data_IF_256010390859
#
_entry.id   IF_256010390859
#
_cell.length_a   1.000
_cell.length_b   1.000
_cell.length_c   1.000
_cell.angle_alpha   90.00
_cell.angle_beta   90.00
_cell.angle_gamma   90.00
#
_symmetry.space_group_name_H-M   'P 1'
#
loop_
_entity.id
_entity.type
_entity.pdbx_description
1 polymer ?
#
# COMPACT_ATOMS: atom_id res chain seq x y z
N UNK A 1 2.30 24.19 25.70
CA UNK A 1 1.52 24.91 24.50
C UNK A 1 0.28 24.80 24.32
N UNK A 2 -0.06 26.31 23.79
CA UNK A 2 -1.38 26.60 23.99
C UNK A 2 -2.11 26.99 22.27
N UNK A 3 -2.93 26.17 21.94
CA UNK A 3 -3.20 26.26 20.64
C UNK A 3 -4.94 26.49 20.55
N UNK A 4 -5.83 26.19 19.24
CA UNK A 4 -7.16 26.10 19.27
C UNK A 4 -7.17 24.41 19.42
N UNK A 5 -8.69 24.02 19.53
CA UNK A 5 -8.77 22.56 19.33
C UNK A 5 -9.25 22.17 17.92
N UNK A 6 -10.05 23.27 17.27
CA UNK A 6 -10.77 23.43 16.25
C UNK A 6 -9.52 22.66 15.10
N UNK A 7 -10.15 21.53 14.64
CA UNK A 7 -9.27 20.87 13.43
C UNK A 7 -9.55 21.05 11.84
N UNK A 8 -10.29 22.35 11.83
CA UNK A 8 -10.94 23.04 10.18
C UNK A 8 -10.38 24.35 10.07
N UNK A 9 -9.90 25.20 11.11
CA UNK A 9 -9.55 26.70 10.49
C UNK A 9 -8.42 26.97 11.23
N UNK A 10 -7.64 27.60 10.17
CA UNK A 10 -6.49 28.32 10.94
C UNK A 10 -6.87 29.70 11.54
N UNK A 11 -6.13 30.49 12.29
CA UNK A 11 -4.94 30.42 12.76
C UNK A 11 -4.79 29.98 13.82
N UNK A 12 -4.15 28.80 14.54
CA UNK A 12 -4.40 28.32 16.51
C UNK A 12 -2.86 28.28 16.83
N UNK A 13 -1.72 27.70 15.83
CA UNK A 13 -0.40 27.06 15.95
C UNK A 13 0.80 27.95 15.22
N UNK A 14 1.51 28.74 16.28
CA UNK A 14 3.06 29.74 15.58
C UNK A 14 3.75 29.73 16.65
N UNK A 15 4.78 30.18 16.21
CA UNK A 15 6.12 30.08 17.00
C UNK A 15 5.66 30.60 18.73
N UNK A 16 4.66 31.37 19.17
CA UNK A 16 4.44 31.88 20.22
C UNK A 16 3.54 30.92 21.22
N UNK A 17 3.18 29.70 20.63
CA UNK A 17 2.52 28.66 21.18
C UNK A 17 3.07 27.98 22.38
N UNK A 18 4.63 28.06 22.47
CA UNK A 18 5.06 27.44 23.60
C UNK A 18 5.38 28.78 24.56
N UNK A 19 4.86 28.13 25.95
CA UNK A 19 4.43 29.72 26.82
C UNK A 19 5.92 28.85 27.83
N UNK A 20 6.32 29.56 28.85
CA UNK A 20 7.25 29.27 29.69
C UNK A 20 7.03 29.47 30.75
N UNK A 21 5.96 30.61 31.30
CA UNK A 21 5.58 31.33 32.30
C UNK A 21 3.57 31.54 31.88
N UNK A 22 3.16 31.76 33.45
CA UNK A 22 1.61 31.43 33.62
C UNK A 22 1.58 33.04 32.47
N UNK A 23 2.23 34.03 32.82
CA UNK A 23 1.85 35.34 32.32
C UNK A 23 1.54 35.18 30.78
N UNK A 24 2.66 34.67 29.74
CA UNK A 24 2.77 34.06 28.49
C UNK A 24 1.65 33.24 28.43
N UNK A 25 0.95 32.35 29.19
CA UNK A 25 0.21 31.66 28.90
C UNK A 25 -1.01 32.36 28.94
N UNK A 26 -1.83 33.33 30.18
CA UNK A 26 -2.87 33.85 30.00
C UNK A 26 -2.47 35.35 28.60
N UNK A 27 -1.37 35.47 28.22
CA UNK A 27 -1.79 36.39 27.03
C UNK A 27 -2.19 35.62 25.65
N UNK A 28 -1.18 34.51 25.53
CA UNK A 28 -1.84 33.46 24.46
C UNK A 28 -2.89 33.22 24.69
N UNK A 29 -3.83 32.48 25.34
CA UNK A 29 -5.12 32.90 26.09
C UNK A 29 -6.03 33.96 25.05
N UNK A 30 -5.72 34.90 26.00
CA UNK A 30 -6.55 36.23 25.31
C UNK A 30 -6.73 36.45 23.81
N UNK A 31 -5.30 36.41 23.36
CA UNK A 31 -4.54 36.28 22.57
C UNK A 31 -5.82 35.44 20.93
N UNK A 32 -6.06 34.50 21.50
CA UNK A 32 -6.36 33.28 20.96
C UNK A 32 -7.98 33.19 20.82
N UNK A 33 -8.72 33.73 21.83
CA UNK A 33 -9.73 33.95 22.35
C UNK A 33 -10.33 35.20 21.47
N UNK A 34 -9.25 36.51 21.67
CA UNK A 34 -9.39 37.54 21.02
C UNK A 34 -9.62 37.47 18.71
N UNK A 35 -8.75 36.45 18.70
CA UNK A 35 -9.17 35.97 17.41
C UNK A 35 -10.77 34.88 17.01
N UNK A 36 -10.84 34.24 17.86
CA UNK A 36 -11.69 33.18 17.31
C UNK A 36 -12.36 33.07 18.91
N UNK A 37 -13.01 33.72 18.95
CA UNK A 37 -14.26 33.31 20.73
C UNK A 37 -15.07 32.41 20.76
N UNK A 38 -15.31 31.40 19.64
CA UNK A 38 -16.35 30.91 19.44
C UNK A 38 -15.33 29.57 19.43
N UNK A 39 -14.26 29.26 19.42
CA UNK A 39 -13.07 28.06 19.03
C UNK A 39 -12.64 28.01 20.69
N UNK A 40 -12.88 26.35 21.30
CA UNK A 40 -12.27 25.86 22.06
C UNK A 40 -10.37 25.85 22.01
N UNK A 41 -10.27 26.17 23.59
CA UNK A 41 -8.64 26.20 23.15
C UNK A 41 -8.00 25.00 23.88
N UNK A 42 -7.04 24.23 23.63
CA UNK A 42 -6.12 22.99 23.82
C UNK A 42 -4.71 23.79 24.60
N UNK A 43 -4.81 23.34 25.82
CA UNK A 43 -3.29 23.60 26.75
C UNK A 43 -3.13 21.87 26.62
N UNK A 44 -1.28 22.06 26.15
CA UNK A 44 -1.26 20.58 27.12
C UNK A 44 0.27 20.93 26.86
N UNK A 45 1.01 19.72 27.60
CA UNK A 45 2.82 20.01 27.89
C UNK A 45 3.37 20.38 26.55
N UNK A 46 4.38 20.64 26.29
CA UNK A 46 5.55 20.83 25.14
C UNK A 46 6.35 19.69 25.64
N UNK A 47 6.59 18.11 24.74
CA UNK A 47 7.82 17.28 24.65
C UNK A 47 8.74 18.50 24.04
N UNK A 48 10.13 18.04 24.40
CA UNK A 48 11.12 18.18 23.82
C UNK A 48 11.32 17.25 22.54
N UNK A 49 11.70 17.05 21.72
CA UNK A 49 11.53 16.06 20.90
C UNK A 49 11.46 16.51 19.21
N UNK A 50 11.69 15.33 18.44
CA UNK A 50 11.44 15.08 17.26
C UNK A 50 10.16 15.04 16.75
N UNK A 51 9.69 16.07 15.83
CA UNK A 51 8.48 15.82 14.59
C UNK A 51 8.26 14.95 14.34
N UNK A 52 7.35 13.80 14.15
CA UNK A 52 6.94 12.95 13.30
C UNK A 52 5.57 12.84 12.77
N UNK A 53 5.17 12.13 11.79
CA UNK A 53 3.86 12.11 11.32
C UNK A 53 4.37 10.83 10.47
N UNK A 54 2.82 9.89 10.63
CA UNK A 54 2.70 8.98 9.71
C UNK A 54 0.90 8.75 9.52
N UNK A 55 1.15 7.98 8.06
CA UNK A 55 -0.04 8.07 8.10
C UNK A 55 -1.18 6.39 7.85
N UNK A 56 -1.95 6.06 8.37
CA UNK A 56 -2.84 5.20 9.23
C UNK A 56 -4.06 4.93 8.39
N UNK A 57 -4.48 3.69 7.41
CA UNK A 57 -5.23 3.21 6.58
C UNK A 57 -5.87 1.64 7.55
N UNK A 58 -7.28 1.62 7.06
CA UNK A 58 -7.88 0.97 7.82
C UNK A 58 -8.37 0.09 6.73
N UNK A 59 -7.54 -1.17 6.75
CA UNK A 59 -8.55 -2.30 5.24
C UNK A 59 -9.53 -2.97 5.51
N UNK A 60 -10.66 -2.50 6.34
CA UNK A 60 -12.14 -3.03 6.23
C UNK A 60 -11.64 -4.19 7.83
N UNK A 61 -10.70 -4.80 7.91
CA UNK A 61 -10.51 -5.65 9.05
C UNK A 61 -9.23 -5.85 9.63
N UNK A 62 -7.94 -4.98 9.15
CA UNK A 62 -7.02 -4.86 9.60
C UNK A 62 -6.56 -3.10 9.72
N UNK A 63 -5.52 -2.69 10.26
CA UNK A 63 -4.88 -1.23 10.30
C UNK A 63 -3.28 -1.57 9.51
N UNK A 64 -2.98 -0.69 8.18
CA UNK A 64 -1.88 -0.79 8.03
C UNK A 64 -1.05 0.77 8.27
N UNK A 65 0.11 1.08 8.59
CA UNK A 65 0.39 2.30 8.84
C UNK A 65 1.42 2.39 8.22
N UNK A 66 1.82 3.88 7.10
CA UNK A 66 2.92 3.97 6.38
C UNK A 66 3.70 3.99 6.62
N UNK A 67 5.48 4.05 6.37
CA UNK A 67 6.72 4.36 6.76
C UNK A 67 6.29 6.06 7.37
N UNK A 68 6.74 6.34 8.84
CA UNK A 68 6.50 7.34 8.80
C UNK A 68 7.71 8.12 8.72
N UNK A 69 7.39 9.97 8.58
CA UNK A 69 8.43 10.57 8.41
C UNK A 69 8.44 11.70 9.61
N UNK A 70 9.95 12.18 9.74
CA UNK A 70 10.55 12.95 10.18
C UNK A 70 10.69 14.15 9.70
N UNK A 71 10.10 15.51 10.22
CA UNK A 71 10.30 16.94 9.65
C UNK A 71 12.16 17.30 10.61
N UNK A 72 12.45 18.00 9.41
CA UNK A 72 13.86 18.41 9.75
C UNK A 72 14.05 20.21 9.20
N UNK A 73 14.25 20.88 10.57
CA UNK A 73 14.23 21.55 10.56
C UNK A 73 15.71 22.59 10.42
N UNK A 74 15.38 24.07 10.22
CA UNK A 74 17.09 24.41 9.62
C UNK A 74 17.79 24.99 10.84
N UNK A 75 18.90 24.88 11.19
CA UNK A 75 19.95 24.14 12.43
C UNK A 75 19.96 25.87 13.02
N UNK A 76 19.37 26.76 12.88
CA UNK A 76 19.38 27.63 13.83
C UNK A 76 17.80 27.92 14.28
N UNK A 77 17.04 27.27 14.08
CA UNK A 77 15.94 26.71 14.98
C UNK A 77 15.99 26.03 16.26
N UNK A 78 15.16 27.19 17.25
CA UNK A 78 15.42 26.77 18.52
C UNK A 78 14.59 25.48 19.31
N UNK A 79 14.74 24.74 19.95
CA UNK A 79 14.28 23.80 20.27
C UNK A 79 12.93 24.07 20.47
N UNK A 80 12.28 24.93 21.10
CA UNK A 80 10.75 25.15 21.19
C UNK A 80 10.19 25.68 20.14
N UNK A 81 11.13 25.78 19.01
CA UNK A 81 10.42 26.06 17.63
C UNK A 81 10.47 24.61 16.53
N UNK A 82 10.78 23.65 17.05
CA UNK A 82 10.82 22.48 16.25
C UNK A 82 9.43 21.88 16.27
N UNK A 83 8.52 22.75 15.65
CA UNK A 83 7.01 22.06 15.05
C UNK A 83 6.71 22.94 14.26
N UNK A 84 5.69 21.85 13.20
CA UNK A 84 4.86 22.51 12.27
C UNK A 84 4.22 23.75 12.78
N UNK A 85 4.17 24.85 12.11
CA UNK A 85 3.37 25.81 12.32
C UNK A 85 2.11 25.72 11.29
N UNK A 86 1.12 26.44 11.15
CA UNK A 86 0.43 26.97 10.31
C UNK A 86 0.80 27.10 8.45
N UNK A 87 1.97 28.31 8.70
CA UNK A 87 2.18 28.46 7.73
C UNK A 87 3.07 27.93 6.99
N UNK A 88 4.20 26.87 7.65
CA UNK A 88 4.53 25.85 6.71
C UNK A 88 3.82 24.77 6.26
N UNK A 89 2.74 24.63 6.62
CA UNK A 89 2.05 23.73 6.27
C UNK A 89 1.22 24.12 5.12
N UNK A 90 0.85 25.27 5.23
CA UNK A 90 0.01 26.13 3.99
C UNK A 90 1.16 26.72 3.04
N UNK A 91 2.18 26.81 3.45
CA UNK A 91 3.28 27.92 2.31
C UNK A 91 3.20 29.49 2.81
N UNK A 92 2.54 29.73 3.56
CA UNK A 92 2.07 31.12 4.08
C UNK A 92 3.44 31.76 4.06
N UNK A 93 3.20 33.36 4.63
CA UNK A 93 4.48 33.93 4.73
C UNK A 93 5.32 33.60 6.17
N UNK A 94 6.74 33.54 5.93
CA UNK A 94 7.20 32.79 6.92
C UNK A 94 7.81 31.27 7.26
N UNK A 95 6.84 31.08 6.25
CA UNK A 95 7.33 29.29 5.53
C UNK A 95 8.78 28.93 6.10
N UNK A 96 9.07 28.02 6.41
CA UNK A 96 10.62 27.71 6.58
C UNK A 96 11.09 26.64 6.04
N UNK A 97 12.08 26.99 5.50
CA UNK A 97 13.18 25.37 4.81
C UNK A 97 13.03 24.32 5.61
N UNK A 98 11.77 23.79 5.53
CA UNK A 98 11.78 22.54 6.54
C UNK A 98 12.24 21.00 5.23
N UNK A 99 13.04 20.08 5.46
CA UNK A 99 12.92 19.01 4.70
C UNK A 99 12.43 17.93 5.86
N UNK A 100 12.32 16.91 4.95
CA UNK A 100 11.84 15.51 5.72
C UNK A 100 12.79 14.10 5.72
N UNK A 101 12.46 13.57 6.09
CA UNK A 101 13.06 11.79 6.36
C UNK A 101 11.99 10.96 6.49
N UNK A 102 12.17 9.94 5.42
CA UNK A 102 11.68 8.70 5.95
C UNK A 102 12.23 7.96 7.11
N UNK A 103 11.70 7.02 7.73
CA UNK A 103 12.33 6.88 9.29
C UNK A 103 12.28 5.34 8.99
N UNK A 104 13.54 5.02 9.58
CA UNK A 104 13.59 3.61 9.53
C UNK A 104 14.13 2.65 10.48
N UNK A 105 14.02 1.45 10.52
CA UNK A 105 14.48 0.54 11.95
C UNK A 105 13.72 0.71 12.61
N UNK A 106 14.55 0.10 14.23
CA UNK A 106 13.94 0.03 15.51
C UNK A 106 13.03 1.36 15.42
N UNK A 107 12.96 2.65 15.69
CA UNK A 107 12.00 4.13 15.85
C UNK A 107 11.37 3.96 14.89
N UNK A 108 11.43 3.52 13.82
CA UNK A 108 10.47 3.55 12.20
C UNK A 108 9.34 2.41 12.96
N UNK A 109 9.75 1.30 12.97
CA UNK A 109 8.78 0.23 13.42
C UNK A 109 7.71 0.74 15.04
N UNK A 110 8.08 1.17 15.90
CA UNK A 110 7.87 1.37 17.29
C UNK A 110 6.64 2.63 16.75
N UNK A 111 7.37 3.70 16.12
CA UNK A 111 5.84 4.84 15.77
C UNK A 111 5.42 4.34 14.86
N UNK A 112 5.48 3.63 14.37
CA UNK A 112 4.37 2.41 13.03
C UNK A 112 3.43 1.96 14.37
N UNK A 113 4.12 0.89 14.99
CA UNK A 113 3.00 0.79 16.53
C UNK A 113 2.07 1.66 16.90
N UNK A 114 2.77 2.20 18.01
CA UNK A 114 1.68 4.08 18.11
C UNK A 114 0.93 4.49 17.35
N UNK A 115 1.18 4.69 15.99
CA UNK A 115 0.01 5.36 15.07
C UNK A 115 -1.28 4.54 14.98
N UNK A 116 -0.71 3.09 14.50
CA UNK A 116 -1.94 2.42 14.79
C UNK A 116 -2.66 2.01 15.78
N UNK A 117 -1.95 1.73 16.83
CA UNK A 117 -2.98 2.26 18.40
C UNK A 117 -3.58 2.93 19.16
N UNK A 118 -2.65 4.51 18.20
CA UNK A 118 -3.66 5.48 18.31
C UNK A 118 -4.66 5.31 17.90
N UNK A 119 -4.85 4.87 15.89
CA UNK A 119 -5.95 5.21 15.34
C UNK A 119 -6.69 4.01 16.01
N UNK A 120 -6.57 2.71 16.29
CA UNK A 120 -7.87 1.92 16.71
C UNK A 120 -8.32 2.55 17.69
N UNK A 121 -7.46 2.91 18.88
CA UNK A 121 -8.30 3.93 20.29
C UNK A 121 -9.54 4.78 19.76
N UNK A 122 -9.66 5.59 18.64
CA UNK A 122 -10.36 6.52 18.67
C UNK A 122 -11.08 5.56 17.10
N UNK A 123 -11.05 5.16 16.80
CA UNK A 123 -11.68 4.24 15.54
C UNK A 123 -13.13 3.68 15.71
N UNK A 124 -13.28 3.66 17.34
CA UNK A 124 -14.90 2.77 17.83
C UNK A 124 -15.78 4.37 17.70
N UNK A 125 -15.41 5.84 17.64
CA UNK A 125 -15.76 6.87 17.85
C UNK A 125 -15.78 7.66 16.30
N UNK A 126 -15.37 7.41 15.07
CA UNK A 126 -15.12 7.38 14.18
C UNK A 126 -14.90 6.39 12.98
N UNK A 127 -16.03 7.11 11.67
CA UNK A 127 -15.90 6.19 10.70
C UNK A 127 -15.04 6.24 9.50
N UNK A 128 -14.24 6.74 9.72
CA UNK A 128 -12.50 7.29 9.02
C UNK A 128 -11.67 6.49 8.64
N UNK A 129 -12.16 5.69 7.14
CA UNK A 129 -11.20 5.05 6.70
C UNK A 129 -9.61 5.22 6.39
N UNK A 130 -9.21 6.19 7.14
CA UNK A 130 -7.61 6.21 7.51
C UNK A 130 -7.25 7.73 8.28
N UNK A 131 -6.18 7.88 8.88
CA UNK A 131 -5.54 8.82 9.62
C UNK A 131 -4.28 9.64 9.89
N UNK A 132 -4.07 10.49 9.87
CA UNK A 132 -2.65 10.88 10.12
C UNK A 132 -2.55 11.50 11.24
N UNK A 133 -1.24 10.44 11.46
CA UNK A 133 -1.26 10.61 13.32
C UNK A 133 0.13 11.23 13.51
N UNK A 134 -0.02 12.57 14.06
CA UNK A 134 1.21 13.39 14.20
C UNK A 134 1.67 12.81 15.51
N UNK A 135 3.56 12.55 15.71
CA UNK A 135 3.97 11.98 17.19
C UNK A 135 5.33 12.99 17.39
N UNK A 136 5.53 12.75 18.29
CA UNK A 136 6.90 13.55 18.77
C UNK A 136 7.66 12.27 19.48
N UNK A 137 9.14 12.28 19.42
CA UNK A 137 9.89 11.69 19.63
C UNK A 137 10.64 12.59 20.97
N UNK A 138 10.77 12.24 22.09
CA UNK A 138 11.41 12.84 22.89
C UNK A 138 12.92 12.80 22.94
N UNK A 139 13.79 13.42 23.08
CA UNK A 139 15.45 13.69 22.98
C UNK A 139 16.01 12.37 23.50
N UNK A 140 15.79 12.98 24.95
CA UNK A 140 16.47 12.20 25.83
C UNK A 140 15.74 10.61 26.39
N UNK A 141 14.89 10.26 26.06
CA UNK A 141 14.54 8.95 26.31
C UNK A 141 14.15 8.14 25.54
N UNK A 142 13.90 9.10 24.12
CA UNK A 142 13.00 8.32 23.17
C UNK A 142 11.87 7.56 23.05
N UNK A 143 11.20 8.22 24.35
CA UNK A 143 9.64 8.09 24.24
C UNK A 143 8.70 8.58 23.27
N UNK A 144 7.54 8.45 22.83
CA UNK A 144 7.04 8.76 21.41
C UNK A 144 5.92 9.51 22.28
N UNK A 145 5.13 10.44 22.52
CA UNK A 145 4.38 10.83 22.67
C UNK A 145 3.22 10.64 21.22
N UNK A 146 2.12 10.69 21.08
CA UNK A 146 0.72 11.32 20.30
C UNK A 146 0.62 12.21 20.24
N UNK A 147 0.49 13.66 19.53
CA UNK A 147 0.09 14.66 19.52
C UNK A 147 -1.00 15.32 18.73
N UNK A 148 -1.13 14.31 18.22
CA UNK A 148 -2.45 14.23 17.18
C UNK A 148 -3.12 13.45 16.16
N UNK A 149 -4.08 13.02 16.50
CA UNK A 149 -4.71 12.04 15.25
C UNK A 149 -5.76 12.70 14.32
N UNK A 150 -5.49 12.85 13.10
CA UNK A 150 -6.43 13.53 11.93
C UNK A 150 -6.99 12.65 11.21
N UNK A 151 -8.52 12.30 11.70
CA UNK A 151 -8.97 11.17 10.79
C UNK A 151 -9.66 12.23 9.34
N UNK A 152 -9.68 13.08 8.97
CA UNK A 152 -9.77 13.44 7.91
C UNK A 152 -9.37 14.60 7.52
N UNK A 153 -7.82 14.07 7.50
CA UNK A 153 -6.39 14.93 6.72
C UNK A 153 -6.86 15.54 5.64
N UNK A 154 -6.87 17.41 5.65
CA UNK A 154 -6.71 17.30 3.72
C UNK A 154 -6.08 16.60 2.84
N UNK A 155 -6.62 15.82 1.81
CA UNK A 155 -5.95 15.42 0.84
C UNK A 155 -6.75 15.47 -0.38
N UNK A 156 -5.92 15.60 -1.44
CA UNK A 156 -6.32 15.94 -2.98
C UNK A 156 -7.10 17.15 -2.54
N UNK A 157 -6.02 18.25 -2.27
CA UNK A 157 -6.08 19.59 -2.50
C UNK A 157 -5.35 20.16 -3.30
N UNK A 158 -6.18 21.05 -4.17
CA UNK A 158 -5.70 21.48 -4.82
C UNK A 158 -4.69 22.93 -4.66
N UNK A 159 -4.58 23.09 -3.87
CA UNK A 159 -3.33 24.06 -3.69
C UNK A 159 -2.21 23.29 -2.69
N UNK A 160 -1.87 22.56 -3.02
CA UNK A 160 -0.42 21.39 -2.75
C UNK A 160 0.29 21.90 -1.21
N UNK A 161 -0.45 21.34 -0.29
CA UNK A 161 0.17 21.81 0.79
C UNK A 161 0.94 21.38 1.11
N UNK A 162 2.61 21.79 1.86
CA UNK A 162 4.32 21.32 1.83
C UNK A 162 4.00 19.84 2.60
N UNK A 163 3.21 19.84 3.87
CA UNK A 163 3.34 18.84 5.01
C UNK A 163 2.23 18.47 4.95
N UNK A 164 0.96 17.97 4.29
CA UNK A 164 -0.80 17.51 4.00
C UNK A 164 -0.90 16.21 4.10
N UNK A 165 -1.54 15.61 4.78
CA UNK A 165 -1.94 14.68 3.90
C UNK A 165 -1.53 13.90 2.42
N UNK A 166 -1.70 14.95 1.57
CA UNK A 166 -1.37 14.99 0.17
C UNK A 166 0.59 14.29 -0.02
N UNK A 167 1.05 15.48 0.94
CA UNK A 167 2.65 15.04 0.91
C UNK A 167 2.98 13.63 1.54
N UNK A 168 2.38 13.45 2.63
CA UNK A 168 2.44 11.54 3.06
C UNK A 168 1.98 11.25 1.96
N UNK A 169 1.14 10.93 1.31
CA UNK A 169 0.70 10.19 0.13
C UNK A 169 1.66 10.08 -1.28
N UNK A 170 2.54 11.00 -1.15
CA UNK A 170 3.21 11.57 -2.62
C UNK A 170 4.31 11.05 -2.18
N UNK A 171 4.80 10.89 -1.02
CA UNK A 171 6.29 10.17 -0.42
C UNK A 171 6.31 8.71 -0.35
N UNK A 172 5.07 8.24 0.72
CA UNK A 172 5.35 6.85 1.10
C UNK A 172 4.28 5.74 0.41
N UNK A 173 3.35 6.42 -0.33
CA UNK A 173 2.19 5.32 -0.69
C UNK A 173 2.68 4.84 -2.32
N UNK A 174 2.75 3.71 -2.25
CA UNK A 174 2.64 3.48 -4.18
C UNK A 174 1.36 3.40 -4.64
N UNK A 175 2.01 4.17 -5.99
CA UNK A 175 1.46 4.69 -6.54
C UNK A 175 0.31 5.74 -6.22
N UNK A 176 0.56 6.22 -5.48
CA UNK A 176 0.63 7.79 -4.81
C UNK A 176 -0.55 8.16 -4.35
N UNK A 177 -1.87 9.44 -5.10
CA UNK A 177 -2.66 9.73 -4.88
C UNK A 177 -3.68 9.11 -5.08
N UNK A 178 -3.56 8.68 -6.61
CA UNK A 178 -4.43 7.56 -7.04
C UNK A 178 -4.88 6.25 -6.96
N UNK A 179 -3.62 5.68 -6.84
CA UNK A 179 -3.75 4.31 -6.25
C UNK A 179 -4.74 4.12 -4.44
N UNK A 180 -4.00 5.22 -3.85
CA UNK A 180 -4.72 5.90 -1.94
C UNK A 180 -6.13 5.78 -2.38
N UNK A 181 -7.04 6.30 -3.80
CA UNK A 181 -8.16 6.65 -3.21
C UNK A 181 -8.55 5.12 -4.26
N UNK A 182 -8.26 4.79 -5.19
CA UNK A 182 -8.58 3.42 -5.30
C UNK A 182 -8.88 2.43 -4.44
N UNK A 183 -7.61 2.69 -3.43
CA UNK A 183 -7.48 1.48 -2.17
C UNK A 183 -8.52 1.72 -1.74
N UNK A 184 -8.83 2.83 -1.06
CA UNK A 184 -10.35 3.04 -0.02
C UNK A 184 -11.49 2.76 -0.68
N UNK A 185 -11.65 3.08 -2.52
CA UNK A 185 -12.63 2.68 -2.77
C UNK A 185 -13.12 0.72 -3.25
N UNK A 186 -12.09 0.59 -3.52
CA UNK A 186 -11.38 -1.28 -2.99
C UNK A 186 -12.04 -1.87 -1.83
N UNK A 187 -11.65 -1.26 -0.64
CA UNK A 187 -11.66 -1.83 0.38
C UNK A 187 -13.45 -1.56 0.71
N UNK A 188 -14.01 -0.47 -0.15
CA UNK A 188 -15.91 -0.30 0.43
C UNK A 188 -16.39 -0.99 -0.28
N UNK A 189 -15.88 -1.58 -1.73
CA UNK A 189 -16.49 -2.48 -3.04
C UNK A 189 -16.32 -3.83 -2.32
N UNK A 190 -15.27 -4.13 -1.49
CA UNK A 190 -14.73 -5.70 -1.04
C UNK A 190 -15.83 -6.04 0.17
N UNK A 191 -16.47 -5.08 0.70
CA UNK A 191 -16.84 -4.62 2.02
C UNK A 191 -18.40 -5.08 2.02
N UNK A 192 -18.75 -4.44 0.86
CA UNK A 192 -20.08 -4.14 0.08
C UNK A 192 -20.63 -5.94 -0.73
N UNK A 193 -19.90 -6.66 -0.85
CA UNK A 193 -19.64 -7.60 -1.55
C UNK A 193 -19.67 -7.56 -3.18
N UNK A 194 -19.46 -6.08 -3.32
CA UNK A 194 -20.03 -5.74 -4.90
C UNK A 194 -18.97 -6.78 -6.20
N UNK A 195 -18.14 -7.21 -5.84
CA UNK A 195 -17.97 -8.01 -6.74
C UNK A 195 -17.75 -9.57 -7.08
N UNK A 196 -18.26 -9.84 -5.62
CA UNK A 196 -18.98 -11.49 -5.18
C UNK A 196 -19.08 -12.27 -6.57
N UNK A 197 -20.05 -12.07 -7.10
CA UNK A 197 -20.49 -12.45 -8.13
C UNK A 197 -19.46 -12.73 -9.52
N UNK A 198 -18.78 -11.88 -10.11
CA UNK A 198 -17.40 -11.95 -11.28
C UNK A 198 -16.48 -12.66 -10.56
N UNK A 199 -16.17 -12.92 -9.17
CA UNK A 199 -15.04 -13.16 -8.68
C UNK A 199 -15.17 -15.34 -8.81
N UNK A 200 -17.07 -15.14 -8.17
CA UNK A 200 -17.54 -16.98 -8.33
C UNK A 200 -17.50 -17.15 -9.73
N UNK A 201 -17.94 -16.37 -10.60
CA UNK A 201 -17.87 -16.49 -12.07
C UNK A 201 -16.03 -17.16 -12.62
N UNK A 202 -15.58 -16.32 -12.29
CA UNK A 202 -14.32 -16.63 -12.71
C UNK A 202 -13.73 -18.03 -11.89
N UNK A 203 -13.86 -17.94 -10.90
CA UNK A 203 -13.45 -19.66 -9.81
C UNK A 203 -13.97 -20.63 -11.04
N UNK A 204 -15.75 -20.25 -10.82
CA UNK A 204 -16.10 -21.51 -11.46
C UNK A 204 -15.46 -21.84 -12.78
N UNK A 205 -15.09 -20.99 -13.98
CA UNK A 205 -14.30 -21.28 -15.19
C UNK A 205 -13.33 -22.02 -14.59
N UNK A 206 -12.23 -21.62 -13.63
CA UNK A 206 -10.88 -22.34 -13.55
C UNK A 206 -11.19 -23.38 -13.07
N UNK A 207 -12.14 -23.78 -12.14
CA UNK A 207 -12.75 -24.77 -11.57
C UNK A 207 -13.20 -25.60 -12.23
N UNK A 208 -13.78 -25.76 -13.59
CA UNK A 208 -14.22 -26.56 -14.48
C UNK A 208 -13.15 -27.36 -15.36
N UNK A 209 -11.80 -26.77 -15.67
CA UNK A 209 -10.60 -27.33 -16.56
C UNK A 209 -9.63 -27.40 -15.52
N UNK A 210 -9.85 -27.29 -14.14
CA UNK A 210 -8.40 -27.34 -13.02
C UNK A 210 -7.27 -28.38 -13.18
N UNK A 211 -8.09 -29.68 -13.61
CA UNK A 211 -7.42 -31.12 -13.64
C UNK A 211 -6.21 -31.27 -15.24
N UNK A 212 -6.94 -30.52 -16.73
CA UNK A 212 -6.07 -30.23 -17.25
C UNK A 212 -5.21 -28.95 -17.48
N UNK A 213 -5.36 -27.95 -16.22
CA UNK A 213 -4.50 -26.89 -16.39
C UNK A 213 -3.31 -26.96 -16.39
N UNK A 214 -2.49 -27.80 -16.60
CA UNK A 214 -0.95 -28.05 -16.21
C UNK A 214 -0.51 -28.35 -17.63
N UNK A 215 -1.33 -29.22 -18.60
CA UNK A 215 -1.15 -29.64 -19.72
C UNK A 215 -1.36 -28.52 -20.69
N UNK A 216 -2.47 -27.56 -20.60
CA UNK A 216 -2.48 -26.51 -21.28
C UNK A 216 -0.69 -25.66 -20.52
N UNK A 217 -0.80 -25.39 -20.00
CA UNK A 217 -0.26 -24.04 -18.97
C UNK A 217 1.81 -24.79 -19.43
N UNK A 218 2.06 -26.16 -19.18
CA UNK A 218 3.30 -26.67 -19.79
C UNK A 218 3.66 -26.73 -21.46
N UNK A 219 2.60 -26.24 -22.06
CA UNK A 219 2.70 -25.86 -23.70
C UNK A 219 2.81 -24.38 -24.21
N UNK A 220 2.74 -23.64 -23.05
CA UNK A 220 3.11 -22.32 -22.85
C UNK A 220 4.41 -21.40 -22.76
N UNK A 221 4.52 -20.73 -23.27
CA UNK A 221 5.99 -20.13 -23.16
C UNK A 221 5.94 -19.29 -21.59
N UNK A 222 4.69 -19.32 -20.98
CA UNK A 222 4.61 -18.33 -19.72
C UNK A 222 5.71 -19.36 -18.44
N UNK A 223 5.32 -20.63 -18.88
CA UNK A 223 6.53 -21.64 -18.22
C UNK A 223 7.98 -21.67 -18.36
N UNK A 224 8.37 -21.49 -19.54
CA UNK A 224 9.65 -20.82 -19.51
C UNK A 224 9.79 -19.78 -19.18
N UNK A 225 9.20 -18.54 -18.86
CA UNK A 225 9.51 -16.68 -18.12
C UNK A 225 9.43 -17.40 -16.86
N UNK A 226 8.36 -18.16 -16.53
CA UNK A 226 8.78 -18.37 -14.80
C UNK A 226 9.54 -19.23 -14.38
N UNK A 227 10.13 -20.29 -14.90
CA UNK A 227 11.63 -20.85 -14.96
C UNK A 227 12.92 -19.94 -14.63
N UNK A 228 12.86 -18.98 -15.87
CA UNK A 228 13.96 -18.60 -16.11
C UNK A 228 13.77 -17.05 -15.02
N UNK A 229 12.63 -16.68 -14.02
CA UNK A 229 12.58 -15.71 -13.35
C UNK A 229 12.95 -16.73 -11.94
N UNK A 230 12.80 -17.97 -11.66
CA UNK A 230 13.15 -18.87 -10.67
C UNK A 230 14.73 -18.88 -10.69
N UNK A 231 15.18 -19.05 -11.54
CA UNK A 231 16.85 -19.22 -11.97
C UNK A 231 17.79 -18.20 -12.06
N UNK A 232 17.02 -17.04 -11.87
CA UNK A 232 18.04 -16.18 -12.37
C UNK A 232 17.71 -15.33 -10.95
N UNK A 233 16.96 -15.04 -10.47
CA UNK A 233 16.58 -14.01 -9.10
C UNK A 233 16.41 -14.95 -8.14
N UNK A 234 16.65 -14.27 -6.63
CA UNK A 234 16.79 -14.57 -5.31
C UNK A 234 15.18 -14.62 -4.42
N UNK A 235 15.10 -15.90 -4.55
CA UNK A 235 13.51 -16.11 -3.57
C UNK A 235 13.71 -16.83 -2.31
N UNK A 236 14.73 -16.29 -1.53
CA UNK A 236 14.73 -16.67 -0.12
C UNK A 236 14.34 -16.33 0.68
N UNK A 237 13.24 -16.63 1.84
CA UNK A 237 12.59 -16.75 2.92
C UNK A 237 11.33 -17.15 2.51
N UNK A 238 10.43 -16.06 2.39
CA UNK A 238 8.77 -16.37 2.13
C UNK A 238 8.58 -15.77 0.92
N UNK A 239 7.39 -16.49 0.19
CA UNK A 239 6.33 -15.96 -0.91
C UNK A 239 5.43 -15.87 -0.64
N UNK A 240 4.92 -15.03 -1.03
CA UNK A 240 3.16 -14.83 -1.48
C UNK A 240 2.97 -14.88 -3.30
N UNK A 241 2.89 -15.96 -3.38
CA UNK A 241 2.06 -16.20 -4.82
C UNK A 241 0.27 -15.82 -4.38
N UNK A 242 0.34 -14.95 -5.15
CA UNK A 242 -0.67 -14.56 -5.89
C UNK A 242 -1.74 -14.90 -7.05
N UNK A 243 -2.55 -15.44 -6.86
CA UNK A 243 -3.46 -16.62 -8.28
C UNK A 243 -2.63 -17.55 -8.19
N UNK A 244 -2.07 -18.50 -7.39
CA UNK A 244 -1.27 -19.48 -7.30
C UNK A 244 -1.64 -20.75 -8.57
N UNK A 245 -2.72 -20.87 -8.75
CA UNK A 245 -3.75 -21.77 -9.28
C UNK A 245 -3.03 -23.37 -8.97
N UNK A 246 -2.57 -24.02 -9.92
CA UNK A 246 -2.52 -25.17 -9.04
C UNK A 246 -0.78 -25.75 -8.68
N UNK A 247 -0.34 -24.43 -8.20
CA UNK A 247 1.01 -24.18 -7.65
C UNK A 247 2.02 -24.61 -8.65
N UNK A 248 2.33 -24.47 -9.48
CA UNK A 248 3.63 -24.92 -10.42
C UNK A 248 4.67 -24.05 -10.21
N UNK A 249 4.49 -22.58 -9.94
CA UNK A 249 5.28 -21.82 -9.63
C UNK A 249 6.45 -22.53 -7.95
N UNK A 250 5.54 -22.50 -7.11
CA UNK A 250 5.95 -23.32 -5.94
C UNK A 250 7.05 -24.35 -6.35
N UNK A 251 6.55 -25.25 -7.25
CA UNK A 251 6.89 -26.20 -7.94
C UNK A 251 8.68 -25.89 -8.72
N UNK A 252 8.32 -24.87 -9.08
CA UNK A 252 9.68 -24.44 -10.16
C UNK A 252 10.65 -23.59 -9.10
N UNK A 253 10.23 -23.41 -8.01
CA UNK A 253 11.07 -22.93 -6.93
C UNK A 253 11.70 -23.49 -6.42
N UNK A 254 10.93 -24.47 -5.85
CA UNK A 254 12.06 -25.97 -5.36
C UNK A 254 12.72 -26.46 -6.25
N UNK A 255 12.64 -26.59 -7.72
CA UNK A 255 12.99 -27.56 -8.68
C UNK A 255 14.70 -26.56 -8.99
N UNK A 256 14.49 -25.14 -8.49
CA UNK A 256 15.59 -24.67 -8.62
C UNK A 256 16.27 -24.28 -7.25
N UNK A 257 16.30 -25.14 -6.30
CA UNK A 257 17.24 -25.35 -5.53
C UNK A 257 16.38 -24.07 -3.91
N UNK A 258 15.65 -23.95 -4.44
CA UNK A 258 14.84 -22.66 -3.48
C UNK A 258 14.00 -23.76 -2.16
N UNK A 259 14.25 -25.07 -2.00
CA UNK A 259 13.24 -26.04 -0.79
C UNK A 259 13.15 -25.52 0.45
N UNK A 260 13.61 -24.25 0.80
CA UNK A 260 13.82 -23.77 2.03
C UNK A 260 12.55 -22.81 2.20
N UNK A 261 12.44 -22.52 0.83
CA UNK A 261 11.77 -20.97 1.31
C UNK A 261 9.89 -21.36 1.06
N UNK A 262 9.70 -20.58 2.10
CA UNK A 262 8.08 -20.84 2.31
C UNK A 262 7.07 -19.82 1.32
N UNK A 263 6.19 -20.80 0.72
CA UNK A 263 5.49 -20.44 -0.38
C UNK A 263 3.80 -20.84 0.37
N UNK A 264 3.33 -19.26 0.44
CA UNK A 264 1.90 -19.02 0.57
C UNK A 264 1.30 -18.59 -0.79
N UNK A 265 0.17 -19.60 -0.96
CA UNK A 265 -0.73 -19.69 -2.51
C UNK A 265 -2.12 -18.84 -1.79
N UNK A 266 -2.37 -18.11 -2.84
CA UNK A 266 -4.08 -17.48 -2.91
C UNK A 266 -4.47 -17.78 -3.93
N UNK A 267 -5.67 -18.42 -3.84
CA UNK A 267 -6.71 -18.66 -5.42
C UNK A 267 -7.95 -18.85 -5.16
N UNK A 268 -8.80 -18.47 -6.27
CA UNK A 268 -10.40 -18.46 -5.96
C UNK A 268 -10.79 -19.82 -6.47
N UNK A 269 -10.04 -20.64 -7.14
CA UNK A 269 -10.64 -22.10 -7.72
C UNK A 269 -10.19 -22.44 -6.75
N UNK A 270 -11.18 -23.74 -6.33
CA UNK A 270 -11.06 -24.78 -5.07
C UNK A 270 -10.73 -25.59 -5.71
N UNK A 271 -10.92 -26.03 -7.14
CA UNK A 271 -10.55 -27.26 -8.10
C UNK A 271 -9.18 -27.19 -8.06
N UNK A 272 -8.33 -25.54 -8.53
CA UNK A 272 -6.77 -25.68 -8.20
C UNK A 272 -5.92 -25.71 -6.84
N UNK A 273 -6.57 -25.74 -6.00
CA UNK A 273 -6.21 -25.60 -4.89
C UNK A 273 -6.00 -27.13 -4.43
N UNK A 274 -6.49 -27.73 -5.00
CA UNK A 274 -6.40 -29.35 -4.90
C UNK A 274 -5.41 -30.13 -5.21
N UNK A 275 -4.63 -29.18 -6.66
CA UNK A 275 -3.51 -30.45 -7.04
C UNK A 275 -2.53 -30.96 -6.40
N UNK A 276 -1.81 -31.20 -7.14
CA UNK A 276 -0.43 -32.23 -6.20
C UNK A 276 0.22 -31.30 -5.64
N UNK A 277 0.76 -30.23 -6.91
CA UNK A 277 1.99 -29.04 -6.14
C UNK A 277 1.50 -28.04 -5.14
N UNK A 278 0.04 -27.91 -5.04
CA UNK A 278 -0.08 -27.10 -3.81
C UNK A 278 0.16 -27.74 -2.61
N UNK A 279 -0.51 -29.32 -2.55
CA UNK A 279 -0.43 -29.98 -1.15
C UNK A 279 1.07 -30.03 -1.08
N UNK A 280 2.14 -30.45 -2.02
CA UNK A 280 3.52 -30.45 -1.45
C UNK A 280 4.44 -29.49 -1.24
N UNK A 281 4.34 -28.56 -1.72
CA UNK A 281 5.23 -27.28 -2.10
C UNK A 281 4.84 -25.64 -1.29
N UNK A 282 3.43 -25.97 -0.73
CA UNK A 282 2.72 -24.52 -0.49
C UNK A 282 2.15 -25.03 1.25
N UNK A 283 3.01 -23.58 1.92
CA UNK A 283 2.58 -23.84 3.15
C UNK A 283 0.89 -23.64 3.83
N UNK A 284 0.41 -24.33 4.88
CA UNK A 284 -1.33 -24.34 5.29
C UNK A 284 -0.79 -23.29 6.29
N UNK A 285 -2.40 -22.93 6.30
CA UNK A 285 -3.54 -22.64 5.36
C UNK A 285 -3.14 -22.12 3.99
N UNK A 286 -4.06 -23.12 3.28
CA UNK A 286 -4.12 -22.46 2.02
C UNK A 286 -5.46 -21.34 1.89
N UNK A 287 -4.88 -20.31 1.11
CA UNK A 287 -6.55 -19.06 1.07
C UNK A 287 -7.34 -19.48 -0.41
N UNK A 288 -8.51 -19.94 0.42
CA UNK A 288 -9.28 -19.82 -1.25
C UNK A 288 -9.99 -18.21 -0.82
N UNK A 289 -9.68 -17.76 -1.35
CA UNK A 289 -10.19 -16.03 -1.38
C UNK A 289 -10.17 -15.21 -2.82
N UNK A 290 -10.35 -14.06 -3.08
CA UNK A 290 -9.88 -13.40 -4.06
C UNK A 290 -8.22 -12.65 -3.32
N UNK A 291 -7.46 -12.06 -4.93
CA UNK A 291 -6.35 -11.44 -4.11
C UNK A 291 -6.25 -9.97 -3.34
N UNK A 292 -7.47 -9.66 -4.23
CA UNK A 292 -8.16 -8.08 -4.00
C UNK A 292 -8.15 -8.07 -2.26
N UNK A 293 -8.96 -9.32 -1.12
CA UNK A 293 -9.50 -9.77 -0.32
C UNK A 293 -8.16 -9.98 0.69
N UNK A 294 -7.22 -10.71 -0.05
CA UNK A 294 -6.40 -11.00 0.63
C UNK A 294 -4.89 -9.89 1.06
N UNK A 295 -4.85 -9.46 -0.12
CA UNK A 295 -3.56 -8.40 0.16
C UNK A 295 -4.06 -6.77 1.07
N UNK A 296 -5.33 -6.84 1.14
CA UNK A 296 -6.10 -6.17 2.55
C UNK A 296 -5.68 -6.41 4.13
N UNK A 297 -5.05 -7.86 4.00
CA UNK A 297 -4.46 -7.98 4.99
C UNK A 297 -3.00 -7.72 5.69
N UNK A 298 -3.05 -7.56 7.42
CA UNK A 298 -1.73 -6.96 7.59
C UNK A 298 -0.62 -8.01 8.10
N UNK A 299 -0.28 -8.62 6.70
CA UNK A 299 1.14 -9.20 6.58
C UNK A 299 1.45 -8.73 5.16
N UNK A 300 3.35 -9.35 5.58
CA UNK A 300 4.43 -9.11 4.89
C UNK A 300 5.02 -10.54 4.56
N UNK A 301 6.16 -10.37 3.22
CA UNK A 301 6.91 -11.63 2.62
C UNK A 301 7.96 -11.30 2.32
N UNK A 302 9.08 -11.66 2.39
CA UNK A 302 9.86 -11.30 1.60
C UNK A 302 9.69 -11.42 -0.17
N UNK A 303 8.92 -11.75 -0.78
CA UNK A 303 8.42 -11.91 -1.97
C UNK A 303 7.17 -11.96 -2.40
N UNK A 304 6.07 -11.02 -3.49
CA UNK A 304 5.10 -11.40 -3.67
C UNK A 304 5.72 -11.74 -5.42
N UNK A 305 4.31 -12.43 -5.56
CA UNK A 305 4.41 -12.81 -6.91
C UNK A 305 2.71 -12.96 -7.52
N UNK A 306 2.95 -12.44 -8.90
CA UNK A 306 1.27 -13.07 -9.39
C UNK A 306 1.70 -12.67 -10.82
N UNK A 307 1.37 -13.88 -11.04
CA UNK A 307 1.44 -14.16 -12.57
C UNK A 307 0.04 -14.87 -13.10
N UNK A 308 -0.72 -14.56 -14.74
CA UNK A 308 -1.51 -15.14 -15.63
C UNK A 308 -2.86 -14.14 -14.95
N UNK A 309 -3.35 -13.20 -14.43
CA UNK A 309 -4.36 -12.85 -13.09
C UNK A 309 -4.53 -11.28 -12.54
N UNK A 310 -3.50 -10.81 -13.42
CA UNK A 310 -4.10 -9.50 -13.14
C UNK A 310 -4.82 -8.96 -13.98
N UNK A 311 -5.47 -9.65 -15.21
CA UNK A 311 -6.13 -8.80 -16.25
C UNK A 311 -7.71 -9.06 -15.77
N UNK A 312 -7.72 -9.91 -14.61
CA UNK A 312 -9.20 -10.60 -13.73
C UNK A 312 -9.51 -9.06 -13.15
N UNK A 313 -8.77 -7.92 -12.71
CA UNK A 313 -9.20 -6.52 -12.35
C UNK A 313 -9.34 -5.37 -12.57
N UNK A 314 -10.37 -4.92 -12.17
CA UNK A 314 -10.74 -3.58 -12.58
C UNK A 314 -9.47 -2.68 -12.82
N UNK A 315 -9.57 -1.67 -13.53
CA UNK A 315 -8.74 -0.25 -13.06
C UNK A 315 -8.14 -0.38 -11.71
N UNK A 316 -9.55 0.09 -10.81
CA UNK A 316 -9.89 0.68 -9.47
C UNK A 316 -8.98 -0.72 -8.65
N UNK A 317 -9.72 -1.81 -8.64
CA UNK A 317 -8.72 -3.28 -8.06
C UNK A 317 -7.03 -2.84 -8.71
N UNK A 318 -6.94 -2.95 -9.63
CA UNK A 318 -5.42 -3.20 -9.90
C UNK A 318 -4.52 -2.30 -9.05
N UNK A 319 -4.58 -1.05 -9.58
CA UNK A 319 -4.12 0.24 -8.67
C UNK A 319 -3.80 -0.52 -7.21
N UNK A 320 -4.92 -0.51 -6.50
CA UNK A 320 -5.00 -1.17 -5.33
C UNK A 320 -4.26 -2.34 -4.99
N UNK A 321 -4.67 -3.47 -5.65
CA UNK A 321 -3.45 -4.65 -5.38
C UNK A 321 -2.09 -4.03 -5.80
N UNK A 322 -1.86 -3.24 -6.86
CA UNK A 322 -0.60 -3.63 -6.96
C UNK A 322 0.37 -2.43 -5.60
N UNK A 323 -0.27 -1.22 -5.14
CA UNK A 323 -0.21 -0.94 -3.84
C UNK A 323 -0.19 -1.74 -3.01
N UNK A 324 -0.60 -2.34 -2.55
CA UNK A 324 -0.69 -3.43 -1.52
C UNK A 324 0.27 -4.87 -1.71
N UNK A 325 0.68 -4.71 -2.90
CA UNK A 325 1.72 -6.19 -3.32
C UNK A 325 2.84 -5.19 -2.84
N UNK A 326 3.73 -3.99 -3.38
CA UNK A 326 4.37 -3.14 -2.55
C UNK A 326 4.92 -3.00 -1.61
N UNK A 327 3.86 -2.82 -0.72
CA UNK A 327 3.96 -2.52 0.67
C UNK A 327 3.96 -3.75 1.54
N UNK A 328 3.34 -5.09 0.87
CA UNK A 328 3.63 -6.60 1.57
C UNK A 328 5.30 -6.99 1.04
N UNK A 329 5.82 -6.69 0.13
CA UNK A 329 6.81 -7.16 -0.17
C UNK A 329 8.06 -6.07 0.93
N UNK A 330 8.81 -7.05 1.23
CA UNK A 330 10.16 -6.66 1.77
C UNK A 330 11.41 -6.53 1.19
N UNK A 331 11.75 -7.05 -0.29
CA UNK A 331 12.78 -7.72 -1.31
C UNK A 331 12.39 -7.45 -2.42
N UNK A 332 10.92 -8.05 -2.87
CA UNK A 332 10.71 -8.47 -4.86
C UNK A 332 9.46 -8.19 -4.63
N UNK A 333 9.47 -7.80 -5.57
CA UNK A 333 7.71 -8.07 -6.53
C UNK A 333 7.72 -8.28 -7.79
N UNK A 334 7.51 -9.42 -8.34
CA UNK A 334 7.33 -10.07 -9.45
C UNK A 334 5.97 -10.50 -10.40
N UNK A 335 5.18 -9.56 -11.65
CA UNK A 335 4.23 -9.31 -11.80
C UNK A 335 4.61 -10.19 -13.31
N UNK A 336 3.30 -10.53 -13.95
CA UNK A 336 3.37 -10.59 -15.51
C UNK A 336 1.78 -9.83 -15.50
N UNK A 337 1.71 -9.20 -16.87
CA UNK A 337 1.14 -8.41 -17.52
C UNK A 337 0.70 -8.98 -18.98
N UNK A 338 -0.21 -9.38 -19.54
CA UNK A 338 -0.53 -9.20 -20.85
C UNK A 338 -1.03 -8.62 -21.58
N UNK A 339 -0.63 -8.42 -22.69
CA UNK A 339 -0.77 -7.35 -23.77
C UNK A 339 -2.33 -7.50 -24.37
N UNK A 340 -3.41 -7.60 -24.19
CA UNK A 340 -4.51 -7.86 -24.53
C UNK A 340 -4.80 -7.23 -25.64
N UNK A 341 -4.90 -7.53 -26.86
CA UNK A 341 -5.95 -6.40 -28.00
C UNK A 341 -7.58 -6.75 -27.53
N UNK A 342 -8.71 -5.53 -28.05
CA UNK A 342 -9.70 -6.01 -27.46
C UNK A 342 -10.38 -7.09 -28.73
N UNK A 343 -9.85 -7.16 -29.57
CA UNK A 343 -10.43 -8.95 -30.22
C UNK A 343 -10.31 -10.11 -29.09
N UNK A 344 -8.70 -10.51 -28.70
CA UNK A 344 -8.76 -11.19 -27.86
C UNK A 344 -9.79 -11.20 -26.57
N UNK A 345 -9.88 -10.52 -25.83
CA UNK A 345 -10.79 -10.04 -24.92
C UNK A 345 -12.35 -9.97 -25.30
N UNK A 346 -13.09 -9.85 -26.13
CA UNK A 346 -13.91 -10.09 -27.00
C UNK A 346 -14.57 -11.16 -26.69
N UNK A 347 -13.39 -12.32 -27.56
CA UNK A 347 -13.30 -13.76 -27.31
C UNK A 347 -13.21 -14.28 -26.11
N UNK A 348 -12.38 -14.17 -25.12
CA UNK A 348 -12.18 -14.89 -24.22
C UNK A 348 -13.39 -13.91 -23.41
N UNK A 349 -14.22 -13.08 -23.47
CA UNK A 349 -15.38 -12.97 -22.76
C UNK A 349 -16.39 -14.21 -23.72
N UNK A 350 -16.40 -14.19 -24.78
CA UNK A 350 -17.55 -14.81 -25.44
C UNK A 350 -17.40 -16.35 -25.47
N UNK A 351 -16.21 -16.94 -25.13
CA UNK A 351 -15.79 -18.27 -24.60
C UNK A 351 -16.12 -18.68 -23.51
N UNK A 352 -15.62 -17.87 -22.42
CA UNK A 352 -16.30 -17.97 -20.80
C UNK A 352 -17.73 -17.54 -20.56
N UNK A 353 -18.38 -17.18 -21.21
CA UNK A 353 -19.87 -16.98 -21.26
C UNK A 353 -19.92 -15.36 -20.49
N UNK A 354 -19.86 -14.66 -21.45
CA UNK A 354 -19.78 -12.62 -20.85
C UNK A 354 -19.85 -12.56 -19.75
N UNK A 355 -19.40 -12.88 -18.37
CA UNK A 355 -19.46 -12.83 -17.25
C UNK A 355 -17.88 -12.90 -16.27
N UNK A 356 -17.01 -13.49 -17.44
CA UNK A 356 -15.72 -13.04 -17.29
C UNK A 356 -15.09 -11.88 -17.58
N UNK A 357 -14.68 -11.21 -16.42
CA UNK A 357 -13.86 -10.05 -17.23
C UNK A 357 -12.84 -9.69 -17.30
N UNK A 358 -12.06 -9.29 -18.28
CA UNK A 358 -10.94 -9.43 -18.94
C UNK A 358 -10.60 -7.50 -19.06
N UNK A 359 -9.60 -7.31 -18.97
CA UNK A 359 -8.53 -6.05 -18.95
C UNK A 359 -7.49 -5.92 -19.37
N UNK A 360 -7.03 -4.96 -20.23
CA UNK A 360 -5.33 -4.79 -20.59
C UNK A 360 -4.85 -3.81 -19.72
N UNK A 361 -3.84 -4.14 -18.80
CA UNK A 361 -3.46 -3.52 -17.92
C UNK A 361 -2.03 -2.49 -18.27
N UNK A 362 -1.52 -2.96 -19.09
CA UNK A 362 0.24 -2.68 -19.37
C UNK A 362 0.16 -1.09 -19.69
N UNK A 363 -0.68 -0.33 -20.02
CA UNK A 363 -0.63 1.09 -19.90
C UNK A 363 -0.51 1.82 -18.19
N UNK A 364 -1.90 1.06 -17.59
CA UNK A 364 -1.84 1.39 -16.05
C UNK A 364 -0.79 0.45 -15.24
N UNK A 365 -0.29 -0.02 -15.18
CA UNK A 365 1.24 -0.75 -14.90
C UNK A 365 2.07 0.23 -14.92
N UNK A 366 2.20 0.91 -16.31
CA UNK A 366 3.39 1.50 -16.87
C UNK A 366 3.05 3.19 -16.00
N UNK A 367 1.84 3.46 -16.17
CA UNK A 367 1.33 4.70 -15.11
C UNK A 367 1.64 4.77 -13.86
N UNK A 368 1.27 3.41 -13.24
CA UNK A 368 1.81 3.43 -11.36
C UNK A 368 2.95 3.74 -11.46
N UNK A 369 4.00 3.43 -12.23
CA UNK A 369 5.30 3.54 -11.94
C UNK A 369 6.20 2.79 -10.84
N UNK A 370 7.26 3.27 -10.55
CA UNK A 370 8.29 2.38 -9.55
C UNK A 370 8.33 3.12 -7.95
N UNK A 371 7.44 3.01 -7.36
CA UNK A 371 7.20 3.36 -6.08
C UNK A 371 8.90 3.77 -5.49
N UNK A 372 8.70 5.23 -4.69
CA UNK A 372 9.87 5.24 -3.77
C UNK A 372 10.60 3.84 -2.76
N UNK A 373 11.66 3.85 -2.87
CA UNK A 373 12.60 2.68 -2.26
C UNK A 373 12.79 1.51 -3.17
N UNK A 374 12.00 1.55 -4.52
CA UNK A 374 12.26 0.27 -5.14
C UNK A 374 12.78 1.11 -6.50
N UNK A 375 13.47 -0.11 -7.50
CA UNK A 375 13.96 -0.43 -8.55
C UNK A 375 13.59 -1.27 -9.23
N UNK A 376 13.02 -0.81 -10.74
CA UNK A 376 12.79 -2.04 -11.68
C UNK A 376 14.19 -2.73 -12.28
N UNK A 377 14.45 -4.22 -11.92
CA UNK A 377 15.70 -4.90 -12.20
C UNK A 377 15.46 -5.77 -13.17
N UNK A 378 14.24 -5.77 -13.85
CA UNK A 378 13.71 -7.12 -15.25
C UNK A 378 12.71 -6.56 -15.83
N UNK A 379 12.62 -5.92 -17.38
CA UNK A 379 11.64 -5.97 -18.25
C UNK A 379 11.82 -6.96 -19.55
N UNK A 380 10.93 -8.07 -19.22
CA UNK A 380 11.00 -8.93 -20.39
C UNK A 380 9.93 -8.76 -20.99
N UNK A 381 10.17 -8.79 -22.88
CA UNK A 381 8.45 -8.78 -23.78
C UNK A 381 8.89 -10.28 -24.20
N UNK A 382 7.77 -10.61 -24.48
CA UNK A 382 7.54 -12.01 -25.42
C UNK A 382 5.63 -12.50 -25.23
N UNK A 383 5.64 -13.96 -26.06
CA UNK A 383 4.71 -14.10 -26.38
C UNK A 383 4.45 -14.75 -24.75
N UNK A 384 3.16 -15.54 -24.61
CA UNK A 384 2.62 -16.19 -23.10
C UNK A 384 1.85 -17.16 -23.58
N UNK A 385 1.08 -17.02 -24.24
CA UNK A 385 0.13 -18.51 -24.78
C UNK A 385 -0.25 -18.01 -26.16
N UNK A 386 -0.62 -19.16 -27.20
CA UNK A 386 -1.73 -19.12 -28.27
C UNK A 386 -2.19 -18.30 -27.86
N UNK A 387 -2.99 -17.36 -29.57
CA UNK A 387 -4.03 -17.03 -28.92
C UNK A 387 -5.41 -17.11 -29.30
N UNK A 388 -6.99 -17.17 -28.26
CA UNK A 388 -7.71 -17.96 -28.44
C UNK A 388 -8.28 -17.76 -30.25
N UNK A 389 -8.31 -16.32 -30.48
CA UNK A 389 -8.95 -15.73 -31.17
C UNK A 389 -8.21 -15.29 -32.58
N UNK A 390 -7.13 -15.23 -32.56
CA UNK A 390 -6.08 -15.04 -33.49
C UNK A 390 -4.90 -16.01 -34.31
N UNK A 391 -4.52 -15.63 -35.51
CA UNK A 391 -3.36 -16.22 -35.63
C UNK A 391 -2.80 -15.92 -35.01
N UNK A 392 -1.87 -16.20 -33.94
CA UNK A 392 -0.78 -15.92 -32.97
C UNK A 392 -0.28 -16.29 -31.83
N UNK A 393 0.37 -15.11 -31.01
CA UNK A 393 -0.20 -15.28 -29.91
C UNK A 393 -0.66 -14.25 -28.83
N UNK A 394 -0.76 -14.64 -27.81
CA UNK A 394 -0.95 -13.45 -26.71
C UNK A 394 0.54 -13.02 -26.32
N UNK A 395 0.73 -11.91 -26.21
CA UNK A 395 2.34 -11.09 -25.86
C UNK A 395 1.91 -10.46 -24.05
N UNK A 396 3.12 -10.50 -23.74
CA UNK A 396 2.89 -10.04 -22.63
C UNK A 396 4.24 -9.60 -21.83
N UNK A 397 4.25 -9.17 -20.58
CA UNK A 397 5.80 -8.28 -20.20
C UNK A 397 5.44 -9.60 -18.61
N UNK A 398 6.84 -10.12 -18.25
CA UNK A 398 7.20 -10.24 -17.33
C UNK A 398 8.31 -9.11 -16.35
N UNK A 399 7.49 -8.45 -15.45
CA UNK A 399 8.32 -7.21 -14.91
C UNK A 399 8.90 -7.49 -13.12
N UNK A 400 9.93 -7.37 -12.76
CA UNK A 400 10.57 -7.54 -11.64
C UNK A 400 11.17 -6.38 -10.95
N UNK A 401 10.33 -5.78 -9.73
CA UNK A 401 10.91 -4.65 -8.94
C UNK A 401 11.69 -5.37 -7.70
N UNK A 402 12.59 -4.63 -7.18
CA UNK A 402 13.08 -5.09 -5.85
C UNK A 402 13.68 -3.40 -5.21
N UNK A 403 13.65 -4.05 -4.00
CA UNK A 403 13.99 -2.82 -2.77
C UNK A 403 15.54 -2.37 -3.16
N UNK A 404 15.61 -1.35 -3.18
CA UNK A 404 17.17 -0.56 -3.20
C UNK A 404 17.99 -0.94 -2.19
N UNK A 405 17.56 -0.74 -1.28
CA UNK A 405 18.54 -1.54 0.49
C UNK A 405 17.02 -2.63 0.91
N UNK A 406 17.62 -3.58 0.04
CA UNK A 406 16.99 -4.87 0.60
C UNK A 406 17.37 -4.86 2.30
N UNK A 407 16.59 -5.65 3.49
CA UNK A 407 16.42 -5.90 4.61
C UNK A 407 18.44 -5.44 5.31
#
# INVERSE_FOLDING_TARGET
MVKLLDKLKPPGLGLSSVCHDEQALKRRIALLQEKNPASEILIQDYVYGDDCAALVLDLGGHVVTLPPVRFVFPGDTSADAEFLTHDDKTGGIGTRDISHVVIKGEIGERLRAVAANAFQNIKASHEGAYAHVKMRVERHTGRIYVIEVDCNPFVFDRKKRRFGGDFMLETVFPGKQEAFLDTLLTIKRSQAGSNSGRIAHTAAVYDSWSDTYDEFWETTNMSNMQQFTAANFDFSGSVLDLACGTGVFGRILHDHGAETTEVVGVEISAGMLCAADIKKFYKKPLWNCSMQEYVMRNVEFDHVVCFGALLFLDAVELHAVLARMFMMARKSLTIEVENLDDHVIEDMENDSGHHLFVENHVQMVERFGIPDGWKLVHKQHGALYPSPSSEGNVEGYIVRFERINGP
#
